data_IF_223622546528
#
_entry.id   IF_223622546528
#
_cell.length_a   1.000
_cell.length_b   1.000
_cell.length_c   1.000
_cell.angle_alpha   90.00
_cell.angle_beta   90.00
_cell.angle_gamma   90.00
#
_symmetry.space_group_name_H-M   'P 1'
#
loop_
_entity.id
_entity.type
_entity.pdbx_description
1 polymer ?
#
# COMPACT_ATOMS: atom_id res chain seq x y z
N UNK A 1 2.01 3.71 20.34
CA UNK A 1 2.25 2.75 19.75
C UNK A 1 1.05 2.40 18.79
N UNK A 2 0.80 2.14 17.63
CA UNK A 2 -0.79 1.75 16.95
C UNK A 2 -1.25 0.84 17.23
N UNK A 3 -0.35 -0.68 17.18
CA UNK A 3 -0.74 -2.03 17.32
C UNK A 3 -1.50 -1.67 18.57
N UNK A 4 -1.71 -1.22 19.34
CA UNK A 4 -2.37 -1.46 20.58
C UNK A 4 -3.93 -0.78 20.50
N UNK A 5 -3.86 0.09 19.03
CA UNK A 5 -5.12 0.84 19.36
C UNK A 5 -6.26 0.10 18.46
N UNK A 6 -5.50 -0.39 17.37
CA UNK A 6 -5.47 -1.53 16.24
C UNK A 6 -5.80 -2.58 16.21
N UNK A 7 -6.71 -3.75 16.55
CA UNK A 7 -6.37 -4.80 16.70
C UNK A 7 -5.88 -5.85 15.35
N UNK A 8 -5.90 -6.39 15.25
CA UNK A 8 -5.33 -7.83 14.41
C UNK A 8 -5.00 -7.96 13.37
N UNK A 9 -5.65 -6.66 12.61
CA UNK A 9 -5.48 -6.81 10.79
C UNK A 9 -5.28 -5.64 10.98
N UNK A 10 -5.38 -4.64 11.03
CA UNK A 10 -4.64 -3.22 10.73
C UNK A 10 -2.91 -3.63 10.74
N UNK A 11 -2.69 -3.50 9.07
CA UNK A 11 -1.18 -2.87 8.97
C UNK A 11 -0.56 -1.58 7.82
N UNK A 12 0.09 -1.07 8.64
CA UNK A 12 0.65 -0.45 8.49
C UNK A 12 2.01 0.21 8.44
N UNK A 13 2.93 0.44 7.03
CA UNK A 13 3.90 0.56 7.54
C UNK A 13 4.71 2.24 6.91
N UNK A 14 5.66 2.86 7.95
CA UNK A 14 6.01 3.88 7.94
C UNK A 14 7.43 3.71 7.28
N UNK A 15 7.22 4.29 6.11
CA UNK A 15 8.41 4.76 5.73
C UNK A 15 9.28 6.20 5.63
N UNK A 16 10.19 6.15 6.55
CA UNK A 16 10.47 7.94 6.33
C UNK A 16 9.52 8.75 6.92
N UNK A 17 9.71 9.86 7.73
CA UNK A 17 9.06 10.28 7.97
C UNK A 17 7.65 11.49 6.86
N UNK A 18 8.12 10.87 5.38
CA UNK A 18 7.62 11.31 4.30
C UNK A 18 6.21 10.60 3.64
N UNK A 19 6.15 8.88 4.12
CA UNK A 19 5.57 8.41 3.18
C UNK A 19 5.10 7.29 4.12
N UNK A 20 3.41 6.77 3.99
CA UNK A 20 3.15 5.53 4.85
C UNK A 20 2.79 4.86 3.66
N UNK A 21 2.45 3.37 4.01
CA UNK A 21 1.82 2.56 3.45
C UNK A 21 0.52 1.39 4.31
N UNK A 22 -0.75 2.07 3.95
CA UNK A 22 -1.98 1.21 4.47
C UNK A 22 -2.11 -0.09 3.89
N UNK A 23 -2.01 -1.39 4.01
CA UNK A 23 -2.45 -2.74 3.96
C UNK A 23 -3.90 -3.07 3.86
N UNK A 24 -4.20 -3.10 2.83
CA UNK A 24 -5.82 -3.62 2.60
C UNK A 24 -7.07 -2.55 3.62
N UNK A 25 -7.87 -3.20 3.16
CA UNK A 25 -9.16 -2.16 3.83
C UNK A 25 -9.21 -2.14 5.07
N UNK A 26 -8.94 -2.62 5.48
CA UNK A 26 -8.56 -2.60 7.47
C UNK A 26 -8.23 -1.31 7.72
N UNK A 27 -7.29 -1.16 7.01
CA UNK A 27 -5.84 -0.27 7.63
C UNK A 27 -6.53 0.84 7.05
N UNK A 28 -7.56 1.44 5.70
CA UNK A 28 -7.84 2.35 5.41
C UNK A 28 -8.58 2.67 6.05
N UNK A 29 -9.83 1.66 6.52
CA UNK A 29 -10.87 2.14 7.17
C UNK A 29 -10.21 2.64 8.70
N UNK A 30 -9.80 2.13 8.83
CA UNK A 30 -9.30 2.54 10.60
C UNK A 30 -8.14 3.84 10.78
N UNK A 31 -7.22 4.20 8.99
CA UNK A 31 -6.52 5.24 9.27
C UNK A 31 -7.40 6.78 8.82
N UNK A 32 -8.22 6.34 7.73
CA UNK A 32 -9.14 7.56 7.13
C UNK A 32 -10.80 7.70 7.66
N UNK A 33 -11.16 6.97 7.84
CA UNK A 33 -12.36 6.53 8.20
C UNK A 33 -13.39 6.00 6.79
N UNK A 34 -12.52 6.39 6.24
CA UNK A 34 -13.10 5.72 4.72
C UNK A 34 -13.19 4.17 4.26
N UNK A 35 -14.65 3.99 3.75
CA UNK A 35 -15.12 2.91 3.38
C UNK A 35 -15.11 2.88 1.65
N UNK A 36 -14.43 1.88 1.41
CA UNK A 36 -14.60 2.01 -0.22
C UNK A 36 -14.25 0.64 -0.81
N UNK A 37 -14.17 0.21 -2.61
CA UNK A 37 -13.31 -0.76 -2.65
C UNK A 37 -12.27 0.18 -3.08
N UNK A 38 -11.39 -1.58 -2.63
CA UNK A 38 -10.24 -1.65 -2.92
C UNK A 38 -9.36 -1.18 -4.24
N UNK A 39 -9.81 -1.86 -4.87
CA UNK A 39 -9.57 -1.73 -6.37
C UNK A 39 -9.52 -0.30 -6.59
N UNK A 40 -10.13 0.90 -6.24
CA UNK A 40 -10.58 2.02 -6.39
C UNK A 40 -9.62 2.93 -5.85
N UNK A 41 -9.93 2.64 -4.51
CA UNK A 41 -8.32 3.24 -3.38
C UNK A 41 -6.95 2.84 -3.77
N UNK A 42 -6.36 1.48 -3.78
CA UNK A 42 -5.25 1.45 -4.34
C UNK A 42 -4.56 2.16 -5.18
N UNK A 43 -2.94 2.15 -4.97
CA UNK A 43 -2.28 2.68 -6.24
C UNK A 43 -2.64 4.43 -6.38
N UNK A 44 -2.78 4.81 -5.66
CA UNK A 44 -3.63 6.72 -5.42
C UNK A 44 -2.52 6.83 -4.19
N UNK A 45 -2.37 8.01 -4.27
CA UNK A 45 -1.67 8.82 -3.55
C UNK A 45 -2.94 9.73 -2.14
N UNK A 46 -2.55 9.09 -0.71
CA UNK A 46 -3.55 10.14 -0.33
C UNK A 46 -3.01 10.45 0.84
N UNK A 47 -3.51 11.78 1.81
CA UNK A 47 -2.99 12.44 2.80
C UNK A 47 -3.43 11.55 4.23
N UNK A 48 -2.50 11.66 4.86
CA UNK A 48 -2.75 11.33 6.67
C UNK A 48 -1.65 12.53 7.37
N UNK A 49 -2.36 13.26 8.11
CA UNK A 49 -1.64 14.05 8.94
C UNK A 49 -0.49 14.99 8.16
N UNK A 50 -1.21 14.98 7.05
CA UNK A 50 -0.26 15.95 5.95
C UNK A 50 1.22 14.94 5.39
N UNK A 51 0.78 13.76 5.52
CA UNK A 51 1.55 12.74 5.13
C UNK A 51 1.30 11.88 3.73
N UNK A 52 1.66 11.88 2.96
CA UNK A 52 1.58 11.22 1.52
C UNK A 52 1.50 9.31 2.23
N UNK A 53 0.36 8.92 1.58
CA UNK A 53 -0.17 7.90 2.43
C UNK A 53 -0.49 6.97 0.82
N UNK A 54 -0.05 5.59 0.54
CA UNK A 54 0.24 4.91 -0.24
C UNK A 54 -1.20 4.16 -0.02
N UNK A 55 -1.91 3.89 -0.52
CA UNK A 55 -2.84 2.52 -0.25
C UNK A 55 -2.80 1.33 -1.25
N UNK A 56 -2.59 0.17 -0.45
CA UNK A 56 -2.20 -0.87 -1.78
C UNK A 56 -3.10 -2.70 -0.92
N UNK A 57 -3.06 -3.32 -1.89
CA UNK A 57 -3.82 -4.50 -1.16
C UNK A 57 -2.92 -5.30 0.22
N UNK A 58 -3.51 -5.77 1.03
CA UNK A 58 -3.05 -6.39 2.59
C UNK A 58 -2.34 -8.07 1.90
N UNK A 59 -1.47 -8.22 1.94
CA UNK A 59 -0.66 -9.59 1.70
C UNK A 59 -1.63 -10.89 1.45
N UNK A 60 -2.24 -11.17 2.49
CA UNK A 60 -2.92 -12.35 2.64
C UNK A 60 -4.36 -11.87 1.10
N UNK A 61 -4.19 -10.86 0.75
CA UNK A 61 -5.53 -11.09 -0.85
C UNK A 61 -4.51 -11.64 -2.12
N UNK A 62 -3.23 -11.86 -2.18
CA UNK A 62 -2.00 -12.03 -2.77
C UNK A 62 -2.38 -13.80 -2.51
N UNK A 63 -2.31 -13.65 -1.23
CA UNK A 63 -2.31 -15.60 -1.36
C UNK A 63 -3.39 -16.57 -1.69
N UNK A 64 -4.87 -15.33 -1.60
CA UNK A 64 -5.85 -16.09 -2.26
C UNK A 64 -6.04 -15.67 -4.00
N UNK A 65 -5.23 -14.55 -4.20
CA UNK A 65 -5.54 -14.89 -5.69
C UNK A 65 -3.77 -13.90 -6.31
N UNK A 66 -3.77 -15.32 -6.81
CA UNK A 66 -1.99 -15.34 -6.99
C UNK A 66 -1.98 -15.50 -8.27
N UNK A 67 -2.93 -14.23 -9.10
CA UNK A 67 -2.57 -13.87 -10.40
C UNK A 67 -1.64 -13.41 -10.71
N UNK A 68 -0.89 -13.41 -11.79
CA UNK A 68 0.63 -12.16 -12.43
C UNK A 68 -0.06 -10.77 -11.92
N UNK A 69 -1.66 -10.58 -12.96
CA UNK A 69 -1.92 -9.52 -12.48
C UNK A 69 -2.29 -8.73 -11.47
N UNK A 70 -2.58 -9.80 -10.58
CA UNK A 70 -2.79 -8.87 -9.19
C UNK A 70 -1.65 -8.64 -7.97
N UNK A 71 -0.42 -9.19 -8.14
CA UNK A 71 0.61 -9.40 -8.52
C UNK A 71 1.43 -7.91 -8.93
N UNK A 72 1.35 -7.69 -9.68
CA UNK A 72 1.83 -6.71 -10.56
C UNK A 72 1.16 -5.41 -10.01
N UNK A 73 -0.06 -5.31 -9.54
CA UNK A 73 -0.67 -4.15 -9.39
C UNK A 73 -0.23 -3.88 -8.09
N UNK A 74 0.29 -4.62 -6.67
CA UNK A 74 0.63 -4.13 -5.92
C UNK A 74 2.29 -4.29 -6.16
N UNK A 75 2.85 -4.21 -7.22
CA UNK A 75 3.80 -3.70 -7.38
C UNK A 75 4.17 -2.82 -7.82
N UNK A 76 3.31 -2.74 -8.68
CA UNK A 76 3.04 -0.71 -9.19
C UNK A 76 3.17 0.06 -8.06
N UNK A 77 2.12 -0.20 -6.89
CA UNK A 77 2.21 0.75 -6.24
C UNK A 77 3.35 0.82 -5.72
N UNK A 78 4.24 -0.35 -5.18
CA UNK A 78 5.21 -0.08 -4.28
C UNK A 78 6.30 0.80 -5.06
N UNK A 79 6.32 0.67 -6.64
CA UNK A 79 7.41 1.27 -7.31
C UNK A 79 7.30 2.68 -7.13
N UNK A 80 5.57 3.34 -6.70
CA UNK A 80 5.34 4.74 -6.59
C UNK A 80 5.62 4.86 -5.35
N UNK A 81 5.78 4.17 -4.43
CA UNK A 81 6.22 4.55 -3.24
C UNK A 81 7.95 4.79 -3.30
N UNK A 82 8.55 4.18 -4.37
CA UNK A 82 9.83 3.70 -4.18
C UNK A 82 10.50 5.29 -4.70
N UNK A 83 9.60 5.66 -6.12
CA UNK A 83 9.90 6.60 -7.01
C UNK A 83 9.46 8.04 -5.69
N UNK A 84 8.91 7.73 -5.23
CA UNK A 84 8.45 9.54 -3.88
C UNK A 84 9.75 9.53 -2.99
N UNK A 85 10.17 7.86 -2.94
CA UNK A 85 11.49 8.34 -1.93
C UNK A 85 12.91 8.47 -2.28
N UNK A 86 13.02 8.92 -3.82
CA UNK A 86 14.02 8.85 -4.86
C UNK A 86 14.84 7.68 -5.08
N UNK A 87 14.37 6.97 -4.73
CA UNK A 87 15.07 5.32 -4.56
C UNK A 87 15.12 5.02 -6.15
N UNK A 88 16.08 4.43 -6.17
CA UNK A 88 16.28 3.42 -7.56
C UNK A 88 15.67 2.34 -7.93
N UNK A 89 14.82 2.33 -9.09
CA UNK A 89 14.17 0.71 -9.53
C UNK A 89 14.82 0.54 -11.15
N UNK A 90 15.40 -0.84 -11.01
CA UNK A 90 16.01 -0.82 -12.24
C UNK A 90 14.77 -1.37 -13.30
N UNK A 91 15.63 -1.89 -14.56
CA UNK A 91 14.85 -1.93 -15.47
C UNK A 91 14.20 -3.44 -15.48
N UNK A 92 15.03 -4.26 -14.52
CA UNK A 92 14.28 -5.75 -14.54
C UNK A 92 13.33 -5.52 -13.34
N UNK A 93 13.69 -4.70 -12.45
CA UNK A 93 12.41 -4.03 -11.57
C UNK A 93 10.77 -3.58 -11.76
N UNK A 94 11.31 -3.06 -12.53
CA UNK A 94 9.72 -2.38 -14.01
C UNK A 94 9.78 -3.03 -13.86
N UNK A 95 10.20 -4.25 -14.43
CA UNK A 95 9.31 -5.60 -16.02
C UNK A 95 8.68 -6.47 -14.60
N UNK A 96 8.74 -6.37 -13.44
CA UNK A 96 8.54 -7.73 -12.33
C UNK A 96 6.84 -7.92 -13.07
N UNK A 97 6.28 -9.14 -12.80
CA UNK A 97 4.75 -9.76 -12.91
C UNK A 97 4.31 -9.20 -13.85
N UNK A 98 5.33 -8.61 -15.27
CA UNK A 98 4.58 -8.22 -16.54
C UNK A 98 4.00 -9.78 -17.02
#
# INVERSE_FOLDING_TARGET
MLRNQFPGQLVMVIIQPRVMVALGATAVEGLLGARGIMRELRGKWHSYHDTRLMITYHPSYLLRNQSPGEKRKVWEDMMAVLEELDRPISERQRNYFL
#
